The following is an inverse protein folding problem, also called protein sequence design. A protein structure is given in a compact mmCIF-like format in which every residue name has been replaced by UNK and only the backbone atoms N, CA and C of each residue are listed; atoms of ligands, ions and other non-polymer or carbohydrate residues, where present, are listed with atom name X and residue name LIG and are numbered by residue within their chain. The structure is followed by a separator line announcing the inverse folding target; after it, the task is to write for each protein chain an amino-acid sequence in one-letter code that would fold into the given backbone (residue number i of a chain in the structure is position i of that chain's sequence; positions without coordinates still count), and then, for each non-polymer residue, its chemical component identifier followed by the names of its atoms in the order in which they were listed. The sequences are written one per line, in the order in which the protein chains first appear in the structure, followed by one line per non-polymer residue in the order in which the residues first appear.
data_IF_432983003403
#
_entry.id   IF_432983003403
#
_cell.length_a   1.000
_cell.length_b   1.000
_cell.length_c   1.000
_cell.angle_alpha   90.00
_cell.angle_beta   90.00
_cell.angle_gamma   90.00
#
_symmetry.space_group_name_H-M   'P 1'
#
loop_
_entity.id
_entity.type
_entity.pdbx_description
1 polymer ?
#
# COMPACT_ATOMS: atom_id res chain seq x y z
N UNK A 1 5.01 6.95 0.83
CA UNK A 1 5.33 5.77 -0.04
C UNK A 1 5.79 5.01 1.16
N UNK A 2 5.08 3.19 1.22
CA UNK A 2 6.13 2.64 1.83
C UNK A 2 6.39 1.19 0.63
N UNK A 3 7.22 0.62 1.36
CA UNK A 3 8.08 0.25 0.45
C UNK A 3 7.83 -1.66 0.69
N UNK A 4 7.99 -2.31 1.64
CA UNK A 4 7.78 -3.40 2.07
C UNK A 4 6.38 -3.71 2.09
N UNK A 5 5.81 -4.77 1.87
CA UNK A 5 4.28 -5.59 2.22
C UNK A 5 4.41 -5.34 3.69
N UNK A 6 2.97 -4.47 4.12
CA UNK A 6 2.35 -4.03 5.61
C UNK A 6 2.47 -5.47 6.32
N UNK A 7 3.17 -6.44 6.51
CA UNK A 7 3.17 -8.04 7.66
C UNK A 7 3.08 -7.51 8.85
N UNK A 8 2.37 -8.17 9.34
CA UNK A 8 2.56 -7.64 11.25
C UNK A 8 3.65 -7.33 11.50
N UNK A 9 5.10 -7.81 11.15
CA UNK A 9 6.56 -7.79 11.47
C UNK A 9 6.53 -6.30 11.32
N UNK A 10 6.16 -6.13 9.78
CA UNK A 10 6.86 -4.70 9.23
C UNK A 10 6.39 -4.11 10.02
N UNK A 11 4.97 -4.22 10.30
CA UNK A 11 3.92 -2.66 11.39
C UNK A 11 5.00 -2.74 12.68
N UNK A 12 4.97 -3.56 13.14
CA UNK A 12 5.81 -3.74 14.80
C UNK A 12 7.06 -3.23 14.81
N UNK A 13 7.47 -3.40 13.49
CA UNK A 13 9.18 -2.66 13.55
C UNK A 13 9.10 -1.38 13.06
N UNK A 14 7.94 -0.90 12.47
CA UNK A 14 7.64 0.71 12.22
C UNK A 14 8.96 0.83 10.80
N UNK A 15 9.11 0.00 10.44
CA UNK A 15 10.04 -0.07 8.83
C UNK A 15 9.78 1.48 8.44
N UNK A 16 9.95 2.87 8.50
CA UNK A 16 10.59 4.28 8.09
C UNK A 16 11.52 4.01 7.00
N UNK A 17 11.36 3.51 5.93
CA UNK A 17 12.49 3.82 4.77
C UNK A 17 12.61 4.96 3.94
N UNK A 18 12.92 5.52 4.59
CA UNK A 18 13.40 7.14 4.25
C UNK A 18 14.16 7.12 2.88
N UNK A 19 14.35 6.25 2.49
CA UNK A 19 15.25 6.55 0.77
C UNK A 19 14.31 6.31 -0.13
N UNK A 20 14.59 7.24 -1.04
CA UNK A 20 14.53 7.71 -2.35
C UNK A 20 14.29 6.70 -3.66
N UNK A 21 13.40 5.71 -3.12
CA UNK A 21 13.78 4.32 -4.47
C UNK A 21 12.58 4.84 -5.36
N UNK A 22 12.93 4.45 -6.36
CA UNK A 22 12.04 5.12 -7.64
C UNK A 22 10.69 3.90 -7.80
N UNK A 23 10.70 2.98 -7.36
CA UNK A 23 10.00 1.49 -7.43
C UNK A 23 9.30 1.27 -6.02
N UNK A 24 7.92 1.09 -5.82
CA UNK A 24 7.63 1.28 -4.40
C UNK A 24 6.38 -0.41 -4.51
N UNK A 25 6.12 -1.09 -3.39
CA UNK A 25 5.73 -2.27 -3.12
C UNK A 25 3.88 -1.48 -3.18
N UNK A 26 3.87 -0.61 -2.65
CA UNK A 26 2.54 0.47 -2.43
C UNK A 26 2.48 1.78 -1.90
N UNK A 27 1.38 2.55 -2.16
CA UNK A 27 1.31 3.94 -1.95
C UNK A 27 -0.20 4.21 -0.91
N UNK A 28 0.49 5.34 -0.55
CA UNK A 28 -1.13 5.87 0.19
C UNK A 28 -1.93 6.63 -0.69
N UNK A 29 -2.95 6.66 -1.07
CA UNK A 29 -4.03 6.67 -1.89
C UNK A 29 -4.36 8.10 -1.83
N UNK A 30 -3.57 9.05 -0.66
CA UNK A 30 -3.85 10.35 -0.63
C UNK A 30 -3.22 11.45 -2.00
N UNK A 31 -2.77 10.66 -2.92
CA UNK A 31 -2.53 11.34 -4.23
C UNK A 31 -2.16 10.02 -5.37
N UNK A 32 -2.75 9.06 -5.62
CA UNK A 32 -2.57 8.34 -6.41
C UNK A 32 -3.11 8.39 -7.62
N UNK A 33 -1.93 8.41 -9.26
CA UNK A 33 -2.91 8.88 -10.54
C UNK A 33 -2.27 7.23 -11.13
N UNK A 34 -3.77 6.70 -11.49
CA UNK A 34 -3.99 5.15 -12.50
C UNK A 34 -4.14 5.80 -13.35
N UNK A 35 -4.22 4.93 -14.33
CA UNK A 35 -4.65 4.90 -15.84
C UNK A 35 -6.24 4.26 -15.80
N UNK A 36 -6.96 5.11 -16.51
CA UNK A 36 -8.19 5.09 -16.59
C UNK A 36 -8.59 3.07 -17.18
N UNK A 37 -7.87 2.47 -17.61
CA UNK A 37 -7.97 1.13 -18.56
C UNK A 37 -7.33 0.43 -17.45
N UNK A 38 -6.82 0.84 -16.55
CA UNK A 38 -6.06 -0.43 -15.16
C UNK A 38 -6.87 -0.40 -13.89
N UNK A 39 -7.34 0.84 -13.80
CA UNK A 39 -8.75 1.06 -12.92
C UNK A 39 -9.93 0.00 -13.23
N UNK A 40 -10.33 0.28 -14.40
CA UNK A 40 -11.65 -0.88 -15.15
C UNK A 40 -11.25 -2.03 -14.88
N UNK A 41 -10.19 -2.24 -15.36
CA UNK A 41 -9.12 -3.86 -15.03
C UNK A 41 -9.56 -4.66 -13.97
N UNK A 42 -9.04 -3.88 -12.87
CA UNK A 42 -8.80 -3.96 -11.49
C UNK A 42 -9.92 -3.80 -10.60
N UNK A 43 -10.73 -3.27 -11.46
CA UNK A 43 -12.26 -3.13 -10.75
C UNK A 43 -12.17 -2.05 -9.67
N UNK A 44 -11.24 -0.67 -9.57
CA UNK A 44 -11.42 -0.06 -8.89
C UNK A 44 -10.33 -0.31 -7.10
N UNK A 45 -11.38 0.21 -6.51
CA UNK A 45 -11.12 -0.22 -4.62
C UNK A 45 -11.94 -1.34 -4.45
N UNK A 46 -11.59 -2.51 -3.71
CA UNK A 46 -12.30 -3.12 -2.90
C UNK A 46 -13.37 -2.70 -2.04
N UNK A 47 -14.51 -2.84 -2.30
CA UNK A 47 -15.54 -2.31 -1.29
C UNK A 47 -15.50 -2.66 0.03
N UNK A 48 -15.16 -3.96 0.00
CA UNK A 48 -15.47 -4.89 1.66
C UNK A 48 -13.71 -3.97 2.52
N UNK A 49 -13.29 -2.76 2.11
CA UNK A 49 -12.50 -1.98 2.80
C UNK A 49 -13.22 -0.70 3.17
N UNK A 50 -14.02 -0.45 4.62
CA UNK A 50 -14.96 0.61 4.67
C UNK A 50 -13.59 1.97 4.82
N UNK A 51 -12.51 1.60 5.18
CA UNK A 51 -11.38 2.96 5.58
C UNK A 51 -10.57 1.62 5.98
N UNK A 52 -9.15 2.27 5.41
CA UNK A 52 -7.44 2.07 5.60
C UNK A 52 -7.38 0.38 4.66
N UNK A 53 -5.88 0.38 4.24
CA UNK A 53 -5.80 -0.35 3.87
C UNK A 53 -5.88 -0.89 2.17
N UNK A 54 -7.45 -0.36 1.83
CA UNK A 54 -8.12 0.01 -0.04
C UNK A 54 -6.77 0.55 -0.92
N UNK A 55 -6.24 1.33 -0.26
CA UNK A 55 -5.02 1.42 -1.31
C UNK A 55 -3.83 0.63 -1.25
N UNK A 56 -3.74 -0.14 -0.17
CA UNK A 56 -2.22 -1.27 -0.11
C UNK A 56 -3.17 -1.89 -0.96
N UNK A 57 -3.97 -2.62 -0.78
CA UNK A 57 -4.99 -4.07 -1.80
C UNK A 57 -4.62 -3.68 -3.33
N UNK A 58 -5.22 -2.17 -3.48
CA UNK A 58 -5.58 -1.66 -5.15
C UNK A 58 -4.01 -1.98 -5.47
N UNK A 59 -3.06 -1.38 -4.48
CA UNK A 59 -1.57 -1.64 -5.24
C UNK A 59 -0.79 -2.81 -4.92
N UNK A 60 -1.36 -3.70 -4.49
CA UNK A 60 -1.16 -5.18 -4.55
C UNK A 60 -1.80 -5.71 -6.51
N UNK A 61 -2.78 -5.40 -5.84
CA UNK A 61 -3.28 -6.17 -7.39
C UNK A 61 -2.91 -5.46 -8.55
N UNK A 62 -2.02 -4.02 -8.50
CA UNK A 62 -1.57 -3.38 -9.61
C UNK A 62 -0.40 -4.03 -9.62
N UNK A 63 0.45 -4.41 -9.14
CA UNK A 63 1.75 -4.94 -9.12
C UNK A 63 1.63 -6.67 -9.06
N UNK A 64 0.48 -7.45 -8.94
CA UNK A 64 -0.01 -8.63 -9.22
C UNK A 64 -0.22 -8.96 -10.78
N UNK A 65 -0.47 -7.74 -11.73
CA UNK A 65 -1.01 -7.37 -12.34
C UNK A 65 0.08 -7.31 -13.56
N UNK A 66 1.35 -7.99 -13.20
CA UNK A 66 2.85 -7.36 -13.71
C UNK A 66 3.08 -5.72 -13.62
N UNK A 67 2.63 -4.81 -13.20
CA UNK A 67 2.04 -3.65 -13.77
C UNK A 67 3.23 -3.37 -12.57
N UNK A 68 4.18 -1.83 -12.60
CA UNK A 68 4.76 -1.12 -11.84
C UNK A 68 4.52 0.28 -11.16
N UNK A 69 4.48 0.66 -9.55
CA UNK A 69 4.13 1.71 -8.86
C UNK A 69 5.21 2.20 -9.04
N UNK A 70 5.43 3.43 -9.82
CA UNK A 70 6.22 4.45 -9.25
C UNK A 70 5.82 5.95 -8.30
N UNK A 71 7.05 6.24 -7.87
CA UNK A 71 7.13 7.32 -7.16
C UNK A 71 7.06 8.87 -8.23
N UNK A 72 6.33 9.80 -8.34
CA UNK A 72 6.59 10.98 -8.54
C UNK A 72 7.14 12.02 -8.06
N UNK A 73 8.06 12.75 -8.45
CA UNK A 73 8.73 13.95 -8.21
C UNK A 73 7.71 15.06 -8.03
N UNK A 74 6.65 15.00 -7.18
CA UNK A 74 5.90 16.21 -7.22
C UNK A 74 5.34 16.12 -5.64
N UNK A 75 5.75 17.35 -5.01
CA UNK A 75 4.89 17.93 -3.89
C UNK A 75 3.19 18.10 -3.92
N UNK A 76 2.74 17.40 -3.11
CA UNK A 76 1.25 17.74 -2.57
C UNK A 76 0.89 17.78 -1.51
N UNK A 77 0.40 18.67 -0.93
CA UNK A 77 0.22 19.29 0.22
C UNK A 77 -1.44 18.64 0.77
N UNK A 78 -1.16 17.80 1.38
CA UNK A 78 -2.55 16.73 2.57
C UNK A 78 -2.83 17.21 3.67
N UNK A 79 -3.84 17.74 3.84
CA UNK A 79 -4.20 17.80 5.15
C UNK A 79 -5.08 16.93 5.75
N UNK A 80 -4.18 15.64 5.59
CA UNK A 80 -4.77 13.94 6.02
C UNK A 80 -5.09 14.42 7.72
N UNK A 81 -5.95 14.14 8.56
CA UNK A 81 -6.41 14.40 10.09
C UNK A 81 -6.24 12.82 10.58
N UNK A 82 -4.77 13.05 11.63
CA UNK A 82 -4.66 11.43 11.73
C UNK A 82 -5.15 11.10 13.04
N UNK A 83 -6.44 10.72 12.76
CA UNK A 83 -7.33 10.64 13.44
C UNK A 83 -7.81 8.94 14.13
N UNK A 84 -6.88 8.43 13.50
CA UNK A 84 -7.04 6.74 14.30
C UNK A 84 -5.87 6.81 15.18
N UNK A 85 -5.54 7.82 15.59
CA UNK A 85 -4.48 7.95 16.75
C UNK A 85 -4.91 8.41 17.98
N UNK A 86 -6.26 9.15 17.61
CA UNK A 86 -7.10 9.90 18.80
C UNK A 86 -9.02 9.40 19.04
N UNK A 87 -9.18 8.41 18.15
CA UNK A 87 -10.49 8.21 18.44
C UNK A 87 -10.32 6.00 18.08
N UNK A 88 -10.79 5.59 18.82
CA UNK A 88 -10.98 4.13 19.47
C UNK A 88 -12.09 3.87 17.88
N UNK A 89 -13.02 4.07 17.40
CA UNK A 89 -13.49 3.78 16.69
C UNK A 89 -12.81 4.04 15.34
N UNK A 90 -11.92 4.72 14.86
CA UNK A 90 -10.79 4.58 13.68
C UNK A 90 -9.91 3.02 13.66
N UNK A 91 -9.46 3.41 14.97
CA UNK A 91 -8.53 2.36 15.75
C UNK A 91 -9.49 0.86 15.37
N UNK A 92 -10.46 0.95 15.58
CA UNK A 92 -10.90 -0.57 15.41
C UNK A 92 -10.98 -0.83 14.03
N UNK A 93 -11.48 0.27 12.91
CA UNK A 93 -11.56 0.49 11.44
C UNK A 93 -10.43 -0.07 11.03
N UNK A 94 -9.00 0.07 11.35
CA UNK A 94 -8.13 0.32 11.03
C UNK A 94 -7.90 -1.50 11.05
N UNK A 95 -7.92 -1.74 12.43
CA UNK A 95 -7.58 -3.26 12.81
C UNK A 95 -8.80 -4.04 12.03
N UNK A 96 -9.72 -3.71 11.59
CA UNK A 96 -10.28 -4.70 10.99
C UNK A 96 -10.16 -4.39 9.32
N UNK A 97 -9.54 -3.33 8.93
CA UNK A 97 -9.21 -3.44 7.60
C UNK A 97 -7.67 -4.14 7.20
N UNK A 98 -7.18 -4.36 8.26
CA UNK A 98 -5.85 -5.00 8.59
C UNK A 98 -6.32 -6.33 8.36
N UNK A 99 -6.82 -7.25 9.96
CA UNK A 99 -7.39 -8.59 9.53
C UNK A 99 -7.83 -8.76 7.83
N UNK A 100 -8.87 -7.89 7.30
CA UNK A 100 -9.09 -8.22 5.89
C UNK A 100 -8.25 -8.27 4.93
N UNK A 101 -7.09 -7.23 5.00
CA UNK A 101 -6.05 -7.39 4.10
C UNK A 101 -5.11 -8.72 4.12
N UNK A 102 -4.61 -8.89 5.38
CA UNK A 102 -4.12 -10.39 5.94
C UNK A 102 -4.97 -11.84 5.49
N UNK A 103 -5.74 -11.73 5.72
CA UNK A 103 -6.83 -12.97 5.34
C UNK A 103 -7.60 -13.05 3.87
N UNK A 104 -6.88 -11.75 2.98
CA UNK A 104 -7.37 -12.03 1.73
C UNK A 104 -6.13 -12.63 1.01
N UNK A 105 -6.75 -13.38 -0.66
CA UNK A 105 -6.12 -13.94 -1.48
C UNK A 105 -5.12 -13.08 -1.98
N UNK A 106 -5.54 -11.76 -2.43
CA UNK A 106 -5.04 -10.43 -2.87
C UNK A 106 -3.49 -10.62 -2.03
N UNK A 107 -3.72 -10.29 -0.31
CA UNK A 107 -1.80 -10.56 -0.24
C UNK A 107 -1.23 -12.14 -0.09
N UNK A 108 -2.14 -12.75 0.40
CA UNK A 108 -1.39 -14.17 0.27
C UNK A 108 -0.45 -14.35 -1.00
N UNK A 109 -1.09 -14.28 -1.92
CA UNK A 109 -0.67 -13.84 -3.67
C UNK A 109 0.66 -13.15 -3.67
N UNK A 110 0.17 -11.88 -3.21
CA UNK A 110 1.46 -10.86 -3.36
C UNK A 110 2.37 -11.79 -2.42
N UNK A 111 2.16 -11.43 -1.11
CA UNK A 111 3.73 -12.57 -0.52
C UNK A 111 4.52 -13.57 -1.10
N UNK A 112 3.53 -14.48 -1.62
CA UNK A 112 4.43 -15.53 -2.37
C UNK A 112 4.74 -15.55 -3.92
N UNK A 113 4.24 -14.14 -4.74
CA UNK A 113 4.87 -14.05 -5.51
C UNK A 113 5.38 -12.55 -6.28
N UNK A 114 5.37 -12.00 -5.30
CA UNK A 114 6.03 -10.60 -5.73
C UNK A 114 7.36 -10.81 -5.05
N UNK A 115 8.26 -10.61 -5.68
CA UNK A 115 9.74 -10.45 -5.25
C UNK A 115 9.75 -8.83 -4.63
N UNK A 116 10.60 -8.88 -3.11
CA UNK A 116 11.08 -7.99 -2.61
C UNK A 116 11.64 -6.69 -3.77
N UNK A 117 11.41 -5.47 -3.97
CA UNK A 117 12.17 -4.61 -4.31
C UNK A 117 13.59 -4.86 -4.04
N UNK A 118 14.61 -5.20 -5.03
CA UNK A 118 16.10 -4.62 -3.90
C UNK A 118 16.36 -3.62 -3.93
N UNK A 119 16.46 -3.33 -2.27
CA UNK A 119 16.77 -2.19 -1.96
C UNK A 119 18.70 -1.78 -2.60
N UNK A 120 18.69 -0.78 -3.40
CA UNK A 120 19.44 -0.43 -4.56
C UNK A 120 21.01 -0.20 -3.83
N UNK A 121 21.03 -1.23 -2.62
CA UNK A 121 22.68 -1.12 -2.09
C UNK A 121 23.55 -1.91 -2.55
N UNK A 122 23.53 -2.63 -4.24
CA UNK A 122 24.68 -3.42 -4.18
C UNK A 122 24.42 -3.13 -5.73
N UNK A 123 25.51 -1.47 -6.08
CA UNK A 123 27.05 -1.86 -7.01
C UNK A 123 27.55 -0.49 -5.90
N UNK A 124 28.93 -0.75 -5.56
CA UNK A 124 29.67 -0.07 -5.71
C UNK A 124 30.66 -1.32 -7.04
#
# INVERSE_FOLDING_TARGET
CERALPTPWALFLRYTASKRVEQVDWVNAACLVLRRNVWEQLAGFDEGYFMYCEDVDLSLRVRLAGLTIHRAEVKVCHFGQRDSRKSLKHFRWHVASLLRLWSSPVFYKACRLLQPIPDGRHRI
#
